data_IF_351337502749
#
_entry.id   IF_351337502749
#
_cell.length_a   1.000
_cell.length_b   1.000
_cell.length_c   1.000
_cell.angle_alpha   90.00
_cell.angle_beta   90.00
_cell.angle_gamma   90.00
#
_symmetry.space_group_name_H-M   'P 1'
#
loop_
_entity.id
_entity.type
_entity.pdbx_description
1 polymer ?
#
# COMPACT_ATOMS: atom_id res chain seq x y z
N UNK A 1 58.50 -5.73 -12.83
CA UNK A 1 57.50 -4.84 -11.71
C UNK A 1 56.81 -3.78 -12.58
N UNK A 2 56.86 -2.70 -13.29
CA UNK A 2 56.15 -1.76 -13.94
C UNK A 2 54.75 -2.71 -14.93
N UNK A 3 54.88 -3.71 -15.48
CA UNK A 3 53.92 -4.16 -16.00
C UNK A 3 52.60 -4.85 -14.84
N UNK A 4 53.03 -5.48 -14.36
CA UNK A 4 52.55 -6.39 -13.25
C UNK A 4 51.85 -5.44 -12.71
N UNK A 5 51.68 -3.80 -11.75
CA UNK A 5 51.46 -3.08 -11.30
C UNK A 5 50.27 -2.11 -12.17
N UNK A 6 50.40 -2.21 -13.83
CA UNK A 6 49.54 -1.75 -14.66
C UNK A 6 48.50 -2.74 -15.04
N UNK A 7 48.67 -4.41 -14.91
CA UNK A 7 47.83 -5.16 -14.74
C UNK A 7 46.70 -5.44 -13.69
N UNK A 8 47.65 -5.24 -12.86
CA UNK A 8 46.82 -5.05 -11.37
C UNK A 8 45.76 -3.84 -11.18
N UNK A 9 46.18 -2.39 -11.72
CA UNK A 9 45.23 -1.17 -11.69
C UNK A 9 44.06 -1.67 -12.68
N UNK A 10 44.45 -2.09 -13.93
CA UNK A 10 43.27 -2.39 -14.93
C UNK A 10 42.66 -3.69 -13.97
N UNK A 11 42.57 -4.40 -13.65
CA UNK A 11 41.62 -5.61 -13.26
C UNK A 11 40.95 -4.95 -12.22
N UNK A 12 42.39 -4.09 -11.22
CA UNK A 12 40.80 -3.22 -10.01
C UNK A 12 39.72 -2.36 -10.72
N UNK A 13 41.01 -1.31 -11.77
CA UNK A 13 39.09 -0.53 -12.52
C UNK A 13 38.48 -1.43 -13.09
N UNK A 14 38.86 -2.52 -14.21
CA UNK A 14 37.46 -2.83 -14.16
C UNK A 14 36.42 -3.85 -13.29
N UNK A 15 36.75 -3.98 -12.00
CA UNK A 15 36.12 -4.75 -11.20
C UNK A 15 35.58 -3.32 -10.02
N UNK A 16 36.28 -2.36 -10.34
CA UNK A 16 35.32 -1.01 -9.72
C UNK A 16 34.18 -0.73 -10.52
N UNK A 17 34.43 -1.07 -12.21
CA UNK A 17 33.35 -0.17 -13.19
C UNK A 17 32.47 -1.40 -12.91
N UNK A 18 32.73 -2.62 -13.42
CA UNK A 18 31.66 -3.65 -13.31
C UNK A 18 30.91 -3.55 -11.74
N UNK A 19 31.41 -3.21 -10.63
CA UNK A 19 30.33 -3.23 -9.48
C UNK A 19 29.26 -1.90 -9.59
N UNK A 20 30.16 -0.85 -10.05
CA UNK A 20 29.12 0.35 -10.07
C UNK A 20 28.02 0.34 -10.91
N UNK A 21 28.51 -0.41 -12.53
CA UNK A 21 27.90 -0.64 -13.48
C UNK A 21 26.31 -1.62 -12.67
N UNK A 22 26.30 -2.87 -11.86
CA UNK A 22 25.86 -3.45 -11.11
C UNK A 22 24.63 -2.84 -10.04
N UNK A 23 25.65 -2.14 -9.46
CA UNK A 23 25.00 -0.90 -8.44
C UNK A 23 23.95 0.00 -9.37
N UNK A 24 24.37 0.54 -9.89
CA UNK A 24 23.52 1.50 -11.02
C UNK A 24 22.62 0.67 -11.85
N UNK A 25 22.32 -0.69 -12.35
CA UNK A 25 21.26 -1.40 -12.68
C UNK A 25 20.83 -1.75 -11.48
N UNK A 26 20.73 -2.31 -10.22
CA UNK A 26 20.25 -2.44 -9.39
C UNK A 26 19.19 -1.30 -9.12
N UNK A 27 19.80 -0.48 -8.59
CA UNK A 27 19.40 1.37 -8.08
C UNK A 27 18.18 1.23 -9.30
N UNK A 28 18.25 1.45 -10.63
CA UNK A 28 17.38 1.78 -11.70
C UNK A 28 15.92 0.82 -11.18
N UNK A 29 16.17 -1.04 -11.34
CA UNK A 29 15.11 -1.62 -11.18
C UNK A 29 14.72 -1.46 -9.92
N UNK A 30 14.99 -0.98 -8.61
CA UNK A 30 14.53 -1.01 -7.80
C UNK A 30 13.95 0.26 -7.48
N UNK A 31 14.25 1.42 -8.36
CA UNK A 31 12.92 2.66 -7.92
C UNK A 31 12.34 2.86 -9.65
N UNK A 32 12.91 1.94 -10.60
CA UNK A 32 11.95 2.42 -11.92
C UNK A 32 11.58 0.58 -12.16
N UNK A 33 10.78 0.29 -11.43
CA UNK A 33 9.92 -0.76 -11.67
C UNK A 33 9.48 -1.28 -13.46
N UNK A 34 9.35 -2.65 -13.80
CA UNK A 34 8.91 -2.77 -14.87
C UNK A 34 7.45 -2.55 -15.54
N UNK A 35 6.32 -1.27 -16.11
CA UNK A 35 5.77 -0.84 -16.32
C UNK A 35 5.14 -2.20 -17.17
N UNK A 36 4.52 -3.07 -16.46
CA UNK A 36 3.50 -4.31 -16.79
C UNK A 36 2.09 -3.41 -17.88
N UNK A 37 1.44 -3.77 -18.94
CA UNK A 37 0.47 -3.88 -19.51
C UNK A 37 -0.58 -3.99 -18.89
N UNK A 38 -1.42 -3.88 -18.75
CA UNK A 38 -2.95 -4.59 -18.59
C UNK A 38 -2.81 -5.95 -18.51
N UNK A 39 -3.23 -7.02 -17.53
CA UNK A 39 -4.02 -8.53 -17.77
C UNK A 39 -5.09 -8.18 -18.28
N UNK A 40 -5.53 -9.51 -18.84
CA UNK A 40 -6.89 -9.55 -19.41
C UNK A 40 -8.00 -9.24 -18.39
N UNK A 41 -7.98 -10.06 -17.08
CA UNK A 41 -8.73 -9.66 -16.16
C UNK A 41 -8.97 -8.27 -15.80
N UNK A 42 -7.78 -7.29 -16.20
CA UNK A 42 -8.34 -5.86 -15.71
C UNK A 42 -8.74 -5.60 -16.40
N UNK A 43 -8.79 -5.66 -17.42
CA UNK A 43 -9.06 -4.92 -18.90
C UNK A 43 -10.75 -5.70 -18.50
N UNK A 44 -11.15 -6.39 -18.54
CA UNK A 44 -12.40 -6.92 -18.23
C UNK A 44 -13.15 -6.01 -17.02
N UNK A 45 -12.68 -6.23 -15.72
CA UNK A 45 -13.11 -5.49 -14.65
C UNK A 45 -13.31 -3.95 -15.31
N UNK A 46 -12.34 -2.97 -16.16
CA UNK A 46 -12.31 -2.20 -16.60
C UNK A 46 -13.79 -1.93 -17.74
N UNK A 47 -13.82 -3.24 -18.41
CA UNK A 47 -14.98 -2.90 -19.47
C UNK A 47 -16.43 -3.43 -19.16
N UNK A 48 -16.19 -4.04 -17.75
CA UNK A 48 -17.56 -4.66 -17.29
C UNK A 48 -17.62 -4.13 -15.43
N UNK A 49 -17.50 -2.88 -15.10
CA UNK A 49 -17.38 -3.17 -13.92
C UNK A 49 -18.79 -3.14 -12.82
N UNK A 50 -19.85 -3.01 -13.42
CA UNK A 50 -21.42 -3.37 -12.99
C UNK A 50 -20.69 -5.02 -12.62
N UNK A 51 -20.75 -5.72 -13.44
CA UNK A 51 -20.58 -7.56 -13.16
C UNK A 51 -19.62 -7.55 -11.79
N UNK A 52 -19.23 -6.54 -11.31
CA UNK A 52 -18.19 -6.75 -10.12
C UNK A 52 -19.07 -5.53 -8.88
N UNK A 53 -20.06 -5.37 -9.51
CA UNK A 53 -21.07 -4.30 -8.39
C UNK A 53 -20.09 -3.13 -8.40
N UNK A 54 -19.74 -2.21 -9.11
CA UNK A 54 -19.19 -1.16 -9.00
C UNK A 54 -19.31 -0.36 -10.24
N UNK A 55 -18.88 1.11 -10.35
CA UNK A 55 -19.02 1.96 -11.53
C UNK A 55 -17.34 2.37 -11.18
N UNK A 56 -16.74 2.83 -11.62
CA UNK A 56 -15.55 2.58 -12.35
C UNK A 56 -15.13 4.09 -12.93
N UNK A 57 -14.55 5.45 -12.77
CA UNK A 57 -14.50 6.17 -13.32
C UNK A 57 -12.57 6.48 -13.72
N UNK A 58 -12.31 6.68 -14.81
CA UNK A 58 -10.14 6.93 -15.06
C UNK A 58 -10.68 8.44 -15.10
N UNK A 59 -9.22 9.11 -14.24
CA UNK A 59 -9.14 10.28 -14.52
C UNK A 59 -7.56 10.20 -14.29
N UNK A 60 -6.83 11.26 -14.43
CA UNK A 60 -5.37 12.51 -14.50
C UNK A 60 -6.03 13.50 -13.90
N UNK A 61 -5.19 13.57 -12.56
CA UNK A 61 -5.29 15.05 -11.77
C UNK A 61 -4.66 15.64 -12.56
N UNK A 62 -4.58 17.09 -11.64
CA UNK A 62 -3.93 18.39 -12.54
C UNK A 62 -1.98 18.17 -11.96
N UNK A 63 -1.82 17.57 -11.55
CA UNK A 63 -0.07 17.38 -11.40
C UNK A 63 0.12 15.94 -12.09
N UNK A 64 -0.54 15.61 -12.80
CA UNK A 64 -0.38 14.16 -14.37
C UNK A 64 -0.48 13.16 -13.72
N UNK A 65 -0.80 12.59 -12.24
CA UNK A 65 -1.48 11.69 -11.31
C UNK A 65 -2.56 10.32 -11.98
N UNK A 66 -2.37 9.72 -12.63
CA UNK A 66 -3.63 8.85 -13.33
C UNK A 66 -4.20 8.16 -11.78
N UNK A 67 -5.76 8.11 -12.60
CA UNK A 67 -6.12 7.47 -10.56
C UNK A 67 -7.30 6.74 -11.43
N UNK A 68 -7.83 5.69 -10.60
CA UNK A 68 -9.07 5.23 -11.18
C UNK A 68 -10.33 5.88 -9.53
N UNK A 69 -11.52 6.06 -10.21
CA UNK A 69 -12.04 6.27 -8.75
C UNK A 69 -13.29 4.97 -8.94
N UNK A 70 -13.81 4.57 -7.62
CA UNK A 70 -14.25 3.25 -7.84
C UNK A 70 -15.80 3.48 -6.63
N UNK A 71 -16.81 3.38 -7.25
CA UNK A 71 -18.08 3.84 -6.47
C UNK A 71 -18.96 2.06 -6.03
N UNK A 72 -19.58 1.94 -5.32
CA UNK A 72 -21.30 0.90 -5.28
C UNK A 72 -21.45 1.16 -6.19
N UNK A 73 -22.09 0.45 -7.08
CA UNK A 73 -23.26 0.58 -8.23
C UNK A 73 -24.34 -0.25 -7.25
N UNK A 74 -25.09 0.89 -7.03
CA UNK A 74 -26.76 0.18 -6.71
C UNK A 74 -27.47 -0.18 -7.48
N UNK A 75 -27.47 -0.24 -9.22
CA UNK A 75 -28.41 -0.63 -9.50
C UNK A 75 -27.88 -2.05 -9.93
N UNK A 76 -26.56 -2.33 -10.17
CA UNK A 76 -25.97 -3.88 -10.40
C UNK A 76 -26.00 -4.68 -9.06
N UNK A 77 -26.26 -4.03 -7.93
CA UNK A 77 -26.20 -4.78 -6.59
C UNK A 77 -24.66 -5.21 -6.45
N UNK A 78 -24.31 -6.06 -5.07
CA UNK A 78 -23.00 -6.49 -4.80
C UNK A 78 -22.60 -7.67 -5.85
N UNK A 79 -21.61 -7.92 -5.89
CA UNK A 79 -20.88 -8.90 -6.53
C UNK A 79 -20.24 -10.20 -5.63
N UNK A 80 -20.50 -11.59 -6.13
CA UNK A 80 -20.17 -12.49 -4.80
C UNK A 80 -19.11 -12.11 -3.87
N UNK A 81 -17.93 -11.92 -4.10
CA UNK A 81 -17.05 -11.01 -2.92
C UNK A 81 -17.52 -10.07 -2.12
N UNK A 82 -18.71 -9.32 -2.74
CA UNK A 82 -18.90 -8.26 -1.61
C UNK A 82 -20.02 -8.59 -1.15
N UNK A 83 -20.99 -9.55 -1.54
CA UNK A 83 -21.96 -10.34 -0.69
C UNK A 83 -21.43 -11.01 0.53
N UNK A 84 -20.29 -12.03 0.24
CA UNK A 84 -19.74 -12.45 1.33
C UNK A 84 -19.64 -11.52 2.59
N UNK A 85 -18.60 -10.87 1.83
CA UNK A 85 -17.71 -9.62 2.86
C UNK A 85 -19.27 -8.93 3.52
N UNK A 86 -20.31 -8.26 3.03
CA UNK A 86 -21.57 -7.83 3.71
C UNK A 86 -22.13 -8.72 4.58
N UNK A 87 -22.32 -10.25 4.28
CA UNK A 87 -22.61 -11.15 5.51
C UNK A 87 -21.81 -11.78 6.44
N UNK A 88 -20.34 -10.97 6.10
CA UNK A 88 -19.40 -11.10 7.78
C UNK A 88 -19.96 -10.14 8.46
N UNK A 89 -19.94 -8.97 7.69
CA UNK A 89 -19.91 -7.67 8.34
C UNK A 89 -21.30 -7.85 9.29
N UNK A 90 -22.39 -8.38 8.97
CA UNK A 90 -23.68 -8.45 9.43
C UNK A 90 -23.47 -9.29 10.66
N UNK A 91 -23.01 -10.29 10.08
CA UNK A 91 -22.71 -11.48 11.35
C UNK A 91 -21.80 -10.78 12.23
N UNK A 92 -20.75 -10.30 12.24
CA UNK A 92 -20.23 -9.82 13.23
C UNK A 92 -20.68 -8.61 13.72
N UNK A 93 -21.47 -7.65 13.63
CA UNK A 93 -22.13 -6.82 14.37
C UNK A 93 -21.57 -5.60 14.12
N UNK A 94 -20.60 -5.77 12.73
CA UNK A 94 -19.58 -4.42 12.60
C UNK A 94 -20.18 -3.63 11.54
N UNK A 95 -19.84 -2.23 11.65
CA UNK A 95 -20.46 -1.04 10.88
C UNK A 95 -20.13 -1.32 9.08
N UNK A 96 -21.98 -1.20 8.53
CA UNK A 96 -22.24 -1.51 7.12
C UNK A 96 -22.71 -0.26 6.91
N UNK A 97 -22.67 0.13 5.24
CA UNK A 97 -23.82 1.01 4.76
C UNK A 97 -25.07 0.21 4.10
N UNK A 98 -25.98 0.87 3.93
CA UNK A 98 -26.35 0.32 2.67
C UNK A 98 -26.22 0.33 1.62
N UNK A 99 -26.08 -0.83 0.58
CA UNK A 99 -25.51 -1.06 -0.61
C UNK A 99 -26.03 0.47 -1.27
N UNK A 100 -24.33 0.71 -1.74
CA UNK A 100 -24.77 2.39 -3.01
C UNK A 100 -24.69 3.06 -2.06
N UNK A 101 -24.78 3.13 -0.95
CA UNK A 101 -24.40 4.25 0.39
C UNK A 101 -23.04 4.61 0.72
N UNK A 102 -22.77 5.80 0.04
CA UNK A 102 -21.00 5.82 0.77
C UNK A 102 -21.01 6.90 1.79
N UNK A 103 -20.32 6.20 2.76
CA UNK A 103 -19.93 6.57 4.14
C UNK A 103 -17.95 7.43 4.07
N UNK A 104 -17.94 7.52 3.18
CA UNK A 104 -16.60 8.50 3.20
C UNK A 104 -15.59 7.20 2.62
N UNK A 105 -14.03 7.45 1.95
CA UNK A 105 -13.21 7.92 0.94
C UNK A 105 -11.99 6.83 1.54
N UNK A 106 -11.96 5.80 0.78
CA UNK A 106 -10.53 4.96 0.96
C UNK A 106 -9.39 5.14 0.20
N UNK A 107 -8.52 6.03 0.10
CA UNK A 107 -7.41 6.38 -1.27
C UNK A 107 -6.77 4.55 -0.73
N UNK A 108 -6.73 3.56 -1.94
CA UNK A 108 -6.17 2.63 -1.79
C UNK A 108 -4.57 2.85 -2.52
N UNK A 109 -3.58 2.43 -2.17
CA UNK A 109 -1.81 2.81 -2.72
C UNK A 109 -1.35 1.55 -2.57
N UNK A 110 -1.24 1.04 -4.04
CA UNK A 110 -0.57 -0.43 -4.47
C UNK A 110 0.76 -0.59 -3.33
N UNK A 111 1.12 -1.36 -4.03
CA UNK A 111 3.00 -2.27 -3.38
C UNK A 111 3.91 -1.93 -5.49
N UNK A 112 5.03 -2.19 -4.97
CA UNK A 112 6.18 -2.25 -5.93
C UNK A 112 5.55 -3.68 -7.11
N UNK A 113 6.04 -2.69 -7.91
CA UNK A 113 6.05 -3.36 -9.30
C UNK A 113 4.91 -3.63 -9.68
N UNK A 114 3.15 -2.99 -9.27
CA UNK A 114 2.10 -3.17 -9.23
C UNK A 114 1.32 -1.81 -10.02
N UNK A 115 0.19 -1.44 -10.52
CA UNK A 115 -0.42 -0.54 -10.89
C UNK A 115 -2.27 -0.34 -10.19
N UNK A 116 -2.34 0.91 -10.28
CA UNK A 116 -3.70 1.41 -9.96
C UNK A 116 -5.18 -0.06 -10.14
N UNK A 117 -4.78 -0.38 -11.66
CA UNK A 117 -5.44 -1.72 -11.74
C UNK A 117 -5.89 -3.01 -10.86
N UNK A 118 -4.26 -3.28 -10.46
CA UNK A 118 -4.44 -4.44 -9.39
C UNK A 118 -5.41 -4.25 -8.37
N UNK A 119 -5.56 -2.89 -8.03
CA UNK A 119 -6.51 -3.05 -6.54
C UNK A 119 -7.70 -3.80 -7.03
N UNK A 120 -8.16 -3.16 -8.40
CA UNK A 120 -9.73 -3.64 -8.18
C UNK A 120 -10.48 -4.35 -7.51
N UNK A 121 -9.77 -5.73 -7.50
CA UNK A 121 -10.31 -6.80 -6.43
C UNK A 121 -10.79 -6.33 -4.95
N UNK A 122 -9.24 -5.24 -4.76
CA UNK A 122 -9.65 -4.59 -3.37
C UNK A 122 -10.65 -3.34 -3.18
N UNK A 123 -10.89 -2.97 -4.15
CA UNK A 123 -11.74 -1.54 -4.61
C UNK A 123 -13.27 -2.37 -4.29
N UNK A 124 -13.32 -3.47 -5.11
CA UNK A 124 -14.55 -4.15 -5.05
C UNK A 124 -15.33 -4.33 -3.61
N UNK A 125 -14.81 -4.87 -2.31
CA UNK A 125 -14.64 -5.18 -1.67
C UNK A 125 -15.14 -3.92 -0.40
N UNK A 126 -14.03 -3.04 -0.96
CA UNK A 126 -14.67 -1.74 0.29
C UNK A 126 -15.58 -0.87 -0.57
N UNK A 127 -15.91 -1.14 -1.91
CA UNK A 127 -17.36 -0.50 -2.18
C UNK A 127 -18.84 -1.36 -1.66
N UNK A 128 -18.23 -2.65 -1.70
CA UNK A 128 -19.16 -3.23 -1.29
C UNK A 128 -19.50 -3.26 0.67
N UNK A 129 -18.98 -2.84 0.96
CA UNK A 129 -18.95 -1.95 2.63
C UNK A 129 -19.16 -0.94 2.94
N UNK A 130 -19.47 0.08 1.66
CA UNK A 130 -20.27 1.17 1.46
C UNK A 130 -19.02 2.38 1.43
N UNK A 131 -17.85 2.12 0.65
CA UNK A 131 -16.73 2.83 0.90
C UNK A 131 -16.81 3.60 -0.51
N UNK A 132 -16.51 5.10 -0.69
CA UNK A 132 -15.38 5.02 -2.05
C UNK A 132 -13.70 4.84 -2.00
N UNK A 133 -13.41 4.11 -3.47
CA UNK A 133 -12.22 3.51 -3.42
C UNK A 133 -11.34 5.06 -4.64
N UNK A 134 -10.66 5.39 -4.14
CA UNK A 134 -9.38 6.40 -4.90
C UNK A 134 -8.39 5.36 -5.11
N UNK A 135 -7.86 4.96 -6.39
CA UNK A 135 -6.75 4.21 -6.87
C UNK A 135 -5.80 5.21 -7.57
N UNK A 136 -4.63 5.92 -7.11
CA UNK A 136 -3.92 6.22 -7.78
C UNK A 136 -2.97 5.44 -8.27
N UNK A 137 -1.97 5.62 -9.32
CA UNK A 137 -0.84 4.61 -10.01
C UNK A 137 0.28 5.68 -9.32
N UNK A 138 0.93 5.32 -8.44
CA UNK A 138 2.14 5.91 -7.50
C UNK A 138 3.24 6.21 -8.48
N UNK A 139 4.38 7.01 -8.38
CA UNK A 139 5.68 7.14 -9.41
C UNK A 139 6.23 6.17 -9.36
N UNK A 140 6.70 5.82 -10.65
CA UNK A 140 7.14 5.00 -11.40
C UNK A 140 6.46 3.97 -11.71
N UNK A 141 5.32 3.75 -11.54
CA UNK A 141 4.32 2.32 -11.72
C UNK A 141 3.04 2.61 -12.70
N UNK A 142 2.83 1.81 -13.31
CA UNK A 142 1.59 1.93 -13.78
C UNK A 142 1.46 2.66 -14.88
N UNK A 143 0.71 4.22 -15.45
CA UNK A 143 0.53 5.08 -16.06
C UNK A 143 1.13 6.46 -15.43
N UNK A 144 1.68 6.18 -14.61
CA UNK A 144 2.01 7.75 -13.57
C UNK A 144 3.34 8.39 -14.61
N UNK A 145 3.39 9.22 -14.87
CA UNK A 145 4.15 9.77 -15.90
C UNK A 145 5.59 10.27 -15.43
N UNK A 146 5.95 9.84 -13.67
CA UNK A 146 7.15 10.18 -13.17
C UNK A 146 7.90 8.80 -13.35
N UNK A 147 9.18 8.93 -13.82
CA UNK A 147 10.19 7.88 -13.65
C UNK A 147 10.02 6.85 -13.09
N UNK A 148 10.42 7.36 -11.60
CA UNK A 148 11.03 6.96 -10.67
C UNK A 148 10.24 7.18 -9.53
N UNK A 149 10.38 6.06 -8.30
CA UNK A 149 9.72 5.75 -7.11
C UNK A 149 10.41 6.34 -5.81
N UNK A 150 10.58 6.92 -4.85
CA UNK A 150 11.30 7.60 -3.70
C UNK A 150 10.74 6.41 -2.45
N UNK A 151 9.85 5.82 -2.82
CA UNK A 151 9.16 4.86 -1.50
C UNK A 151 8.37 6.01 -0.80
N UNK A 152 8.03 7.68 -1.06
CA UNK A 152 7.07 7.81 -0.36
C UNK A 152 8.24 9.23 0.27
N UNK A 153 9.43 8.98 -0.10
CA UNK A 153 10.58 9.76 0.40
C UNK A 153 10.21 11.41 -0.37
N UNK A 154 9.90 11.22 -1.17
CA UNK A 154 10.14 13.06 -1.56
C UNK A 154 8.10 13.52 -1.36
N UNK A 155 8.48 14.97 -0.89
CA UNK A 155 7.51 15.65 -0.47
C UNK A 155 6.55 15.70 -1.44
N UNK A 156 6.54 15.06 -2.69
CA UNK A 156 5.63 15.61 -3.75
C UNK A 156 5.14 14.16 -3.72
N UNK A 157 5.45 13.21 -3.21
CA UNK A 157 4.96 11.70 -3.16
C UNK A 157 4.42 11.45 -2.01
N UNK A 158 4.81 12.32 -0.70
CA UNK A 158 4.20 12.33 0.26
C UNK A 158 2.59 12.93 0.48
N UNK A 159 2.39 14.04 -0.70
CA UNK A 159 1.31 14.77 -1.30
C UNK A 159 0.34 14.42 -2.15
N UNK A 160 0.79 13.18 -2.76
CA UNK A 160 0.29 12.57 -3.69
C UNK A 160 -0.98 11.88 -3.57
N UNK A 161 -1.64 11.09 -2.42
CA UNK A 161 -3.02 11.06 -1.96
C UNK A 161 -3.60 11.86 -1.82
N UNK A 162 -3.88 13.18 -1.11
CA UNK A 162 -4.34 14.29 -0.76
C UNK A 162 -4.70 15.21 -2.06
N UNK A 163 -3.37 14.96 -2.83
CA UNK A 163 -3.63 15.93 -4.06
C UNK A 163 -4.87 15.16 -5.07
N UNK A 164 -4.70 13.80 -5.18
CA UNK A 164 -5.58 13.08 -5.77
C UNK A 164 -6.84 12.86 -5.72
N UNK A 165 -7.19 12.53 -4.42
CA UNK A 165 -8.48 13.13 -3.53
C UNK A 165 -8.95 14.20 -3.81
N UNK A 166 -7.97 15.05 -3.68
CA UNK A 166 -8.95 16.60 -3.74
C UNK A 166 -9.31 17.07 -5.15
N UNK A 167 -8.57 16.52 -6.08
CA UNK A 167 -8.85 16.46 -7.82
C UNK A 167 -10.21 15.29 -8.04
N UNK A 168 -10.07 14.69 -7.56
CA UNK A 168 -11.10 13.94 -7.75
C UNK A 168 -12.47 14.18 -6.86
N UNK A 169 -12.76 14.81 -6.18
CA UNK A 169 -13.64 15.52 -5.32
C UNK A 169 -14.55 16.45 -5.78
N UNK A 170 -13.22 17.58 -6.67
CA UNK A 170 -13.71 18.58 -7.46
C UNK A 170 -14.35 18.24 -8.64
N UNK A 171 -13.83 17.19 -9.61
CA UNK A 171 -14.19 16.89 -10.62
C UNK A 171 -15.41 15.96 -10.60
N UNK A 172 -15.79 14.96 -9.58
CA UNK A 172 -16.65 13.81 -9.49
C UNK A 172 -17.85 14.69 -8.21
N UNK A 173 -18.17 15.86 -7.68
CA UNK A 173 -18.76 16.56 -6.84
C UNK A 173 -18.82 16.13 -5.61
N UNK A 174 -17.99 15.58 -4.86
CA UNK A 174 -17.82 14.82 -3.65
C UNK A 174 -17.47 15.45 -2.25
N UNK A 175 -17.46 15.53 -1.44
CA UNK A 175 -16.96 15.80 -0.16
C UNK A 175 -15.55 14.67 -0.03
N UNK A 176 -14.31 15.84 -0.06
CA UNK A 176 -13.15 15.04 0.18
C UNK A 176 -13.49 14.04 2.11
N UNK A 177 -14.04 14.36 2.13
CA UNK A 177 -13.48 14.06 3.89
C UNK A 177 -15.27 13.01 4.30
N UNK A 178 -15.34 12.47 4.92
CA UNK A 178 -14.29 11.67 5.45
C UNK A 178 -13.68 10.66 4.81
N UNK A 179 -12.73 10.32 5.40
CA UNK A 179 -11.26 9.65 4.42
C UNK A 179 -9.99 9.24 5.00
N UNK A 180 -9.57 8.12 4.60
CA UNK A 180 -8.22 7.33 5.26
C UNK A 180 -7.93 6.73 4.01
N UNK A 181 -6.50 6.33 4.76
CA UNK A 181 -5.41 5.54 3.53
C UNK A 181 -5.57 4.15 3.59
N UNK A 182 -5.31 3.11 2.73
CA UNK A 182 -5.04 2.28 2.52
C UNK A 182 -3.86 2.04 1.61
N UNK A 183 -2.90 0.60 2.60
CA UNK A 183 -1.48 0.87 1.35
C UNK A 183 -0.98 -0.65 2.01
N UNK A 184 -0.87 -1.11 0.69
CA UNK A 184 -0.50 -2.69 0.55
C UNK A 184 1.21 -2.15 0.19
N UNK A 185 2.11 -3.29 0.94
CA UNK A 185 3.90 -3.27 0.85
C UNK A 185 4.17 -2.14 1.00
N UNK A 186 4.79 -1.58 -0.25
CA UNK A 186 5.63 -0.33 -0.53
C UNK A 186 4.45 1.14 0.06
N UNK A 187 3.42 0.41 -0.58
CA UNK A 187 1.57 1.36 -0.50
C UNK A 187 2.07 1.61 1.37
N UNK A 188 2.14 1.07 2.01
CA UNK A 188 1.85 1.27 3.11
C UNK A 188 2.41 1.73 3.63
N UNK A 189 4.19 1.76 2.98
CA UNK A 189 5.05 3.25 3.70
C UNK A 189 4.55 4.30 2.69
N UNK A 190 4.14 4.63 1.83
CA UNK A 190 3.42 5.65 1.29
C UNK A 190 2.32 6.26 2.59
N UNK A 191 1.19 5.33 2.58
CA UNK A 191 0.43 5.52 3.61
C UNK A 191 0.54 6.12 4.64
N UNK A 192 1.60 5.84 5.65
CA UNK A 192 2.12 6.34 7.04
C UNK A 192 2.60 7.48 6.69
N UNK A 193 3.33 7.74 5.68
CA UNK A 193 4.30 9.19 5.48
C UNK A 193 3.59 10.08 4.59
N UNK A 194 2.06 9.41 4.00
CA UNK A 194 1.14 11.11 3.69
C UNK A 194 0.39 11.01 4.86
N UNK A 195 0.29 10.23 5.48
CA UNK A 195 -0.40 10.56 6.81
C UNK A 195 -0.25 11.52 7.65
N UNK A 196 1.39 11.45 7.76
CA UNK A 196 2.04 13.22 8.11
C UNK A 196 1.68 14.37 8.19
N UNK A 197 1.10 14.37 6.82
CA UNK A 197 0.85 15.22 6.03
C UNK A 197 -0.67 15.12 5.76
N UNK A 198 -1.66 16.49 6.00
CA UNK A 198 -3.05 16.27 5.62
C UNK A 198 -4.14 15.57 6.37
N UNK A 199 -5.34 16.03 5.74
CA UNK A 199 -6.43 15.41 6.91
C UNK A 199 -7.11 13.92 6.77
N UNK A 200 -6.35 13.18 7.51
CA UNK A 200 -6.90 11.72 7.38
C UNK A 200 -7.45 11.31 8.87
N UNK A 201 -8.82 10.62 8.53
CA UNK A 201 -9.41 9.96 9.72
C UNK A 201 -8.98 8.91 10.15
N UNK A 202 -8.07 7.80 9.32
CA UNK A 202 -7.54 6.92 9.58
C UNK A 202 -6.65 5.76 8.64
N UNK A 203 -5.49 5.57 8.96
CA UNK A 203 -4.60 4.52 7.92
C UNK A 203 -4.56 3.33 8.51
N UNK A 204 -4.75 2.37 7.17
CA UNK A 204 -4.63 0.97 7.28
C UNK A 204 -3.19 0.63 6.71
N UNK A 205 -2.56 -0.33 7.08
CA UNK A 205 -1.14 -0.75 6.79
C UNK A 205 -1.22 -2.30 6.42
N UNK A 206 -0.62 -2.85 5.27
CA UNK A 206 -1.13 -4.10 5.08
C UNK A 206 0.45 -4.84 4.50
N UNK A 207 1.18 -5.47 5.28
CA UNK A 207 2.33 -6.01 4.93
C UNK A 207 3.29 -5.26 4.48
N UNK A 208 3.87 -4.33 5.58
CA UNK A 208 4.24 -3.03 4.50
C UNK A 208 5.82 -3.29 6.41
N UNK A 209 6.77 -2.93 5.58
CA UNK A 209 8.47 -2.35 6.58
C UNK A 209 8.26 -1.16 6.99
N UNK A 210 9.55 -1.28 7.93
CA UNK A 210 9.63 -0.24 8.94
C UNK A 210 10.71 0.57 8.86
N UNK A 211 12.24 -0.20 8.03
CA UNK A 211 12.66 0.46 6.94
C UNK A 211 13.21 0.35 5.44
N UNK A 212 13.39 0.58 4.38
CA UNK A 212 13.72 -0.26 3.20
C UNK A 212 14.76 -1.11 3.18
N UNK A 213 16.24 -0.29 3.50
CA UNK A 213 17.58 -0.89 3.16
C UNK A 213 17.10 -2.49 3.69
N UNK A 214 17.08 -2.95 4.88
CA UNK A 214 16.84 -4.01 5.65
C UNK A 214 15.65 -5.43 4.53
N UNK A 215 14.89 -4.16 3.94
CA UNK A 215 13.98 -5.43 2.79
C UNK A 215 14.99 -5.74 1.49
N UNK A 216 15.81 -4.76 1.25
CA UNK A 216 16.41 -4.75 0.06
C UNK A 216 17.47 -5.58 0.40
N UNK A 217 17.97 -5.68 1.26
CA UNK A 217 19.66 -6.25 1.69
C UNK A 217 18.61 -8.27 1.57
N UNK A 218 17.60 -8.15 2.41
CA UNK A 218 16.92 -9.12 3.14
C UNK A 218 16.76 -10.30 1.34
N UNK A 219 15.87 -9.20 0.42
CA UNK A 219 15.86 -9.58 -1.25
C UNK A 219 16.80 -10.29 -1.37
N UNK A 220 17.80 -9.30 -1.36
CA UNK A 220 19.45 -9.66 -2.04
C UNK A 220 19.64 -10.64 -1.53
N UNK A 221 20.08 -10.73 -0.47
CA UNK A 221 20.21 -12.59 0.00
C UNK A 221 19.81 -13.45 -0.05
N UNK A 222 18.48 -13.43 -0.05
CA UNK A 222 17.70 -14.94 -0.72
C UNK A 222 18.42 -14.63 -2.11
N UNK A 223 18.37 -14.25 -3.06
CA UNK A 223 19.09 -14.40 -4.63
C UNK A 223 20.28 -14.66 -4.54
N UNK A 224 21.25 -13.79 -3.84
CA UNK A 224 22.62 -13.76 -4.59
C UNK A 224 23.83 -14.54 -3.13
N UNK A 225 22.79 -14.58 -1.83
CA UNK A 225 23.68 -15.01 -0.58
C UNK A 225 23.71 -13.54 0.19
N UNK A 226 23.97 -13.98 1.40
CA UNK A 226 24.51 -12.83 2.30
C UNK A 226 25.59 -11.80 2.67
N UNK A 227 26.48 -12.76 2.29
CA UNK A 227 27.72 -11.91 2.05
C UNK A 227 27.79 -11.02 0.86
N UNK A 228 27.27 -11.63 -0.35
CA UNK A 228 26.75 -10.42 -1.61
C UNK A 228 25.95 -9.23 -1.20
N UNK A 229 25.14 -9.43 -0.62
CA UNK A 229 24.04 -8.91 -0.46
C UNK A 229 24.93 -7.48 0.81
N UNK A 230 25.77 -7.93 1.16
CA UNK A 230 25.99 -7.04 2.09
C UNK A 230 27.48 -5.86 1.58
N UNK A 231 27.96 -6.84 0.47
CA UNK A 231 29.21 -5.51 0.07
C UNK A 231 28.15 -4.71 -1.06
N UNK A 232 26.99 -5.12 -1.66
CA UNK A 232 26.32 -4.20 -2.11
C UNK A 232 25.29 -3.24 -2.02
N UNK A 233 25.23 -3.54 -1.10
CA UNK A 233 24.46 -2.33 -0.13
C UNK A 233 25.05 -0.94 0.05
N UNK A 234 26.11 -0.95 0.22
CA UNK A 234 27.08 0.56 0.29
C UNK A 234 26.79 0.96 -1.33
N UNK A 235 27.19 0.43 -2.58
CA UNK A 235 27.48 0.92 -3.65
C UNK A 235 26.11 1.36 -4.22
N UNK A 236 24.94 0.33 -3.45
CA UNK A 236 23.26 0.24 -3.90
C UNK A 236 22.80 1.68 -3.48
N UNK A 237 23.02 1.69 -2.24
CA UNK A 237 22.73 2.90 -2.00
C UNK A 237 23.23 4.40 -2.40
N UNK A 238 24.50 4.62 -2.45
CA UNK A 238 24.93 5.57 -3.33
C UNK A 238 24.32 5.80 -4.91
N UNK A 239 24.34 4.22 -5.59
CA UNK A 239 23.65 4.23 -6.64
C UNK A 239 22.20 5.09 -6.98
N UNK A 240 21.43 4.31 -5.73
CA UNK A 240 20.39 5.19 -5.60
C UNK A 240 20.29 6.70 -5.21
N UNK A 241 21.08 6.90 -4.71
CA UNK A 241 21.21 8.19 -4.17
C UNK A 241 21.17 9.49 -5.17
N UNK A 242 22.58 8.87 -5.98
CA UNK A 242 22.90 9.63 -7.55
C UNK A 242 21.92 9.28 -8.49
N UNK A 243 21.39 8.43 -8.37
CA UNK A 243 20.29 8.16 -9.66
C UNK A 243 18.44 8.57 -9.69
N UNK A 244 18.57 8.53 -8.36
CA UNK A 244 16.92 8.89 -7.90
C UNK A 244 16.61 10.08 -6.83
N UNK A 245 18.16 10.59 -6.20
CA UNK A 245 17.95 11.70 -5.28
C UNK A 245 17.02 10.78 -4.24
N UNK A 246 17.41 10.01 -3.28
CA UNK A 246 17.35 10.00 -2.22
C UNK A 246 18.09 8.32 -1.93
N UNK A 247 18.41 7.97 -0.50
CA UNK A 247 19.29 7.30 0.07
C UNK A 247 18.00 6.09 0.45
N UNK A 248 18.48 4.56 0.59
CA UNK A 248 17.70 3.77 0.92
C UNK A 248 17.33 3.63 2.47
N UNK A 249 18.62 4.00 3.22
CA UNK A 249 18.45 4.67 4.44
C UNK A 249 17.60 5.44 4.99
N UNK A 250 17.38 6.03 4.16
CA UNK A 250 16.37 7.11 4.52
C UNK A 250 14.81 7.04 4.41
N UNK A 251 14.74 6.05 3.61
CA UNK A 251 13.10 5.45 3.96
C UNK A 251 12.68 4.73 5.01
N UNK A 252 12.18 5.60 6.07
CA UNK A 252 12.17 5.07 7.59
C UNK A 252 10.80 5.24 7.40
N UNK A 253 9.51 4.10 6.91
CA UNK A 253 8.09 4.60 7.70
C UNK A 253 8.03 4.44 9.19
N UNK A 254 9.04 3.85 10.24
CA UNK A 254 8.93 3.84 11.83
C UNK A 254 8.92 5.10 11.77
N UNK A 255 9.74 6.39 11.06
CA UNK A 255 9.70 7.61 11.89
C UNK A 255 8.45 8.18 12.03
N UNK A 256 7.71 7.91 10.76
CA UNK A 256 6.13 8.42 10.31
C UNK A 256 5.25 7.71 11.48
N UNK A 257 5.69 6.36 11.94
CA UNK A 257 4.72 6.00 12.91
C UNK A 257 4.70 6.39 13.83
N UNK A 258 6.01 6.55 14.72
CA UNK A 258 6.17 7.60 16.09
C UNK A 258 5.30 8.90 16.08
N UNK A 259 5.44 9.53 14.83
CA UNK A 259 4.68 10.61 14.73
C UNK A 259 3.44 10.60 14.61
N UNK A 260 2.98 9.62 13.96
CA UNK A 260 1.16 10.06 14.00
C UNK A 260 0.71 9.57 15.19
N UNK A 261 -0.83 10.64 14.86
CA UNK A 261 -1.64 10.53 15.74
C UNK A 261 -3.06 10.07 15.63
N UNK A 262 -2.47 9.65 14.42
CA UNK A 262 -3.94 8.69 14.05
C UNK A 262 -4.31 7.66 13.91
N UNK A 263 -5.81 7.28 14.04
CA UNK A 263 -5.67 5.67 14.50
C UNK A 263 -5.07 4.93 13.06
N UNK A 264 -4.53 4.17 13.37
CA UNK A 264 -3.38 2.91 12.76
C UNK A 264 -3.96 1.60 13.02
N UNK A 265 -4.39 0.84 11.64
CA UNK A 265 -4.74 -0.42 11.76
C UNK A 265 -3.67 -1.56 10.73
N UNK A 266 -2.53 -2.22 11.64
CA UNK A 266 -1.76 -2.48 10.58
C UNK A 266 -1.64 -4.44 10.81
N UNK A 267 -2.32 -4.48 9.38
CA UNK A 267 -2.38 -5.98 9.09
C UNK A 267 -1.36 -6.70 8.21
N UNK A 268 -0.76 -7.93 8.85
CA UNK A 268 0.28 -8.53 8.57
C UNK A 268 0.42 -9.98 8.56
N UNK A 269 1.11 -10.44 7.88
CA UNK A 269 1.67 -12.16 7.05
C UNK A 269 2.05 -12.59 8.03
N UNK A 270 2.21 -13.92 8.73
CA UNK A 270 2.71 -14.19 9.75
C UNK A 270 4.28 -14.95 9.21
N UNK A 271 3.91 -15.73 8.17
CA UNK A 271 4.75 -16.16 6.92
C UNK A 271 5.34 -15.66 5.96
N UNK A 272 5.35 -14.09 6.31
CA UNK A 272 5.66 -13.63 5.25
C UNK A 272 7.10 -13.09 5.24
N UNK A 273 7.50 -13.71 3.79
CA UNK A 273 9.22 -13.80 3.65
C UNK A 273 10.16 -12.58 3.30
N UNK A 274 9.24 -11.86 2.75
CA UNK A 274 10.10 -10.47 1.61
C UNK A 274 9.89 -9.72 2.63
N UNK A 275 8.83 -9.43 3.82
CA UNK A 275 9.07 -8.26 4.37
C UNK A 275 8.44 -9.30 6.26
N UNK A 276 9.37 -9.59 6.63
CA UNK A 276 9.22 -10.18 7.87
C UNK A 276 8.14 -9.49 8.93
N UNK A 277 7.29 -10.40 9.56
CA UNK A 277 6.64 -9.94 10.43
C UNK A 277 6.52 -8.83 11.70
N UNK A 278 7.99 -9.22 12.29
CA UNK A 278 8.84 -8.43 12.86
C UNK A 278 8.76 -7.00 12.43
N UNK A 279 8.83 -6.45 11.39
CA UNK A 279 8.74 -5.38 10.79
C UNK A 279 7.15 -4.69 11.25
N UNK A 280 6.30 -5.28 10.56
CA UNK A 280 4.78 -4.54 10.77
C UNK A 280 4.95 -4.28 12.45
N UNK A 281 5.27 -5.25 13.41
CA UNK A 281 5.34 -5.54 14.85
C UNK A 281 6.16 -3.98 15.13
N UNK A 282 7.55 -3.93 14.71
CA UNK A 282 8.20 -2.62 15.36
C UNK A 282 7.44 -1.67 14.56
N UNK A 283 6.63 -1.11 13.41
CA UNK A 283 5.72 -0.24 13.00
C UNK A 283 4.62 0.19 14.12
N UNK A 284 3.99 -1.40 14.27
CA UNK A 284 2.83 -1.05 15.58
C UNK A 284 3.68 -1.07 17.19
N UNK A 285 4.19 -1.03 17.68
CA UNK A 285 5.11 -0.85 18.88
C UNK A 285 5.10 0.54 18.63
N UNK A 286 5.53 1.17 17.33
CA UNK A 286 6.35 2.63 17.40
C UNK A 286 5.30 3.75 17.51
N UNK A 287 3.66 3.08 17.13
CA UNK A 287 2.35 3.91 17.12
C UNK A 287 2.22 4.40 18.61
N UNK A 288 1.94 5.69 18.78
CA UNK A 288 1.64 6.28 20.25
C UNK A 288 0.49 5.14 20.57
N UNK A 289 0.34 5.07 21.68
CA UNK A 289 -1.19 4.22 22.22
C UNK A 289 -2.02 4.85 22.34
N UNK A 290 -3.06 3.68 22.30
CA UNK A 290 -4.75 4.71 22.32
C UNK A 290 -5.59 4.22 20.99
N UNK A 291 -5.22 4.55 19.78
CA UNK A 291 -5.39 4.51 18.37
C UNK A 291 -4.76 3.12 17.76
N UNK A 292 -4.54 2.08 17.98
CA UNK A 292 -3.98 1.67 17.17
C UNK A 292 -4.29 -0.01 17.23
N UNK A 293 -4.32 -0.31 15.76
CA UNK A 293 -5.28 -1.71 15.91
C UNK A 293 -3.98 -3.20 15.36
N UNK A 294 -3.64 -3.75 15.55
CA UNK A 294 -2.63 -4.88 14.79
C UNK A 294 -3.66 -6.62 14.86
N UNK A 295 -3.06 -6.83 13.36
CA UNK A 295 -4.04 -8.21 13.32
C UNK A 295 -2.67 -8.78 12.11
N UNK A 296 -2.49 -10.04 12.86
CA UNK A 296 -1.66 -10.91 12.48
C UNK A 296 -2.53 -12.00 11.90
N UNK A 297 -2.24 -12.47 10.76
CA UNK A 297 -2.76 -13.39 9.23
C UNK A 297 -2.12 -14.57 9.27
N UNK A 298 -2.39 -15.17 9.88
CA UNK A 298 -1.82 -17.05 10.48
C UNK A 298 -1.74 -17.76 9.15
N UNK A 299 -0.40 -18.10 8.92
CA UNK A 299 -0.12 -19.09 7.61
C UNK A 299 0.05 -18.15 6.12
N UNK A 300 -0.30 -17.12 6.38
CA UNK A 300 0.19 -16.07 5.51
C UNK A 300 1.19 -15.51 4.69
N UNK A 301 1.33 -15.59 3.92
CA UNK A 301 2.46 -14.90 2.86
C UNK A 301 2.54 -13.35 2.37
N UNK A 302 3.03 -12.89 1.57
CA UNK A 302 3.57 -11.71 1.45
C UNK A 302 2.59 -11.30 0.31
N UNK A 303 2.74 -12.32 -0.16
CA UNK A 303 1.94 -11.96 -2.00
C UNK A 303 -0.33 -12.60 -1.49
N UNK A 304 -0.23 -12.95 -0.37
CA UNK A 304 -1.54 -13.64 -0.15
C UNK A 304 -2.24 -13.38 1.17
N UNK A 305 -1.98 -12.49 1.91
CA UNK A 305 -2.36 -11.97 2.69
C UNK A 305 -3.63 -11.51 2.81
N UNK A 306 -4.29 -11.21 1.54
CA UNK A 306 -5.57 -10.36 1.32
C UNK A 306 -6.31 -11.83 0.70
N UNK A 307 -5.68 -12.64 0.53
CA UNK A 307 -6.26 -14.28 0.05
C UNK A 307 -6.80 -14.99 0.69
N UNK A 308 -6.16 -15.29 2.05
CA UNK A 308 -6.56 -15.92 3.16
C UNK A 308 -8.13 -15.96 3.46
N UNK A 309 -8.70 -17.24 4.08
CA UNK A 309 -9.86 -17.99 4.45
C UNK A 309 -10.24 -16.64 5.63
N UNK A 310 -9.46 -16.21 6.45
CA UNK A 310 -9.15 -15.12 7.27
C UNK A 310 -9.89 -13.99 7.37
N UNK A 311 -10.72 -13.34 7.54
CA UNK A 311 -11.67 -12.33 8.09
C UNK A 311 -10.87 -10.78 7.67
N UNK A 312 -9.73 -11.37 6.82
CA UNK A 312 -8.98 -9.49 6.63
C UNK A 312 -9.60 -8.20 6.39
N UNK A 313 -10.72 -8.30 5.00
CA UNK A 313 -11.33 -7.21 4.58
C UNK A 313 -12.77 -7.28 5.57
N UNK A 314 -13.50 -7.76 5.93
CA UNK A 314 -14.21 -7.73 7.07
C UNK A 314 -13.44 -7.06 8.33
N UNK A 315 -12.39 -7.48 8.73
CA UNK A 315 -11.87 -6.53 10.06
C UNK A 315 -11.40 -5.13 9.57
N UNK A 316 -10.92 -5.36 8.81
CA UNK A 316 -10.23 -3.93 7.68
C UNK A 316 -11.64 -2.92 7.22
N UNK A 317 -12.58 -3.22 6.84
CA UNK A 317 -14.16 -2.40 6.06
C UNK A 317 -14.58 -2.17 7.69
N UNK A 318 -14.67 -2.89 8.08
CA UNK A 318 -15.80 -2.48 9.70
C UNK A 318 -14.81 -1.33 10.60
N UNK A 319 -13.47 -1.70 11.01
CA UNK A 319 -13.05 -0.64 11.74
C UNK A 319 -12.76 0.43 10.91
N UNK A 320 -12.39 0.73 9.60
CA UNK A 320 -12.48 1.90 8.79
C UNK A 320 -13.90 2.64 9.01
N UNK A 321 -15.29 1.58 8.65
CA UNK A 321 -15.96 2.27 9.10
C UNK A 321 -16.69 3.08 10.62
N UNK A 322 -16.09 2.43 11.34
CA UNK A 322 -15.97 2.67 12.86
C UNK A 322 -14.76 3.78 12.91
N UNK A 323 -14.21 4.05 12.20
CA UNK A 323 -13.28 5.73 12.29
C UNK A 323 -13.73 6.55 11.26
N UNK A 324 -14.57 6.81 10.25
CA UNK A 324 -15.25 7.35 9.40
C UNK A 324 -16.49 7.77 10.07
N UNK A 325 -17.14 7.13 10.91
CA UNK A 325 -18.08 7.41 11.64
C UNK A 325 -17.88 8.67 12.76
N UNK A 326 -16.71 8.56 13.15
CA UNK A 326 -16.42 9.00 14.42
C UNK A 326 -16.51 10.53 14.05
N UNK A 327 -15.59 10.63 13.35
CA UNK A 327 -15.29 11.86 12.05
C UNK A 327 -16.75 12.94 12.15
N UNK A 328 -17.95 12.75 12.11
CA UNK A 328 -18.99 12.89 11.93
C UNK A 328 -19.88 13.63 13.77
N UNK A 329 -19.54 12.96 14.38
CA UNK A 329 -20.17 12.90 15.63
C UNK A 329 -19.54 13.82 17.22
N UNK A 330 -19.55 14.69 17.44
CA UNK A 330 -18.86 15.02 18.77
C UNK A 330 -18.67 14.68 19.58
N UNK A 331 -17.47 14.65 20.27
CA UNK A 331 -16.72 13.67 20.96
C UNK A 331 -17.15 12.70 22.43
N UNK A 332 -16.52 11.57 22.34
CA UNK A 332 -17.00 9.98 22.11
C UNK A 332 -17.18 9.75 23.72
N UNK A 333 -18.49 9.31 24.39
CA UNK A 333 -18.47 8.49 25.40
C UNK A 333 -17.94 7.13 25.02
N UNK A 334 -17.14 6.51 26.12
CA UNK A 334 -16.44 4.91 26.24
C UNK A 334 -16.50 4.16 24.97
N UNK A 335 -15.79 3.39 24.55
CA UNK A 335 -16.00 2.46 23.44
C UNK A 335 -16.37 1.28 24.49
N UNK A 336 -17.28 0.49 23.51
CA UNK A 336 -17.59 -1.44 23.76
C UNK A 336 -16.01 -2.02 23.03
N UNK A 337 -16.15 -3.23 23.26
CA UNK A 337 -15.00 -3.59 22.46
C UNK A 337 -15.81 -4.38 21.34
N UNK A 338 -14.95 -4.25 20.34
CA UNK A 338 -15.45 -4.50 19.08
C UNK A 338 -15.33 -6.23 19.30
N UNK A 339 -16.29 -7.01 18.93
CA UNK A 339 -16.12 -8.34 18.77
C UNK A 339 -15.59 -8.89 17.49
N UNK A 340 -14.36 -9.71 17.45
CA UNK A 340 -13.48 -10.29 16.38
C UNK A 340 -14.91 -10.84 15.64
N UNK A 341 -14.29 -10.70 13.92
CA UNK A 341 -15.15 -11.44 13.12
C UNK A 341 -15.40 -13.40 13.13
N UNK A 342 -16.79 -13.54 13.47
CA UNK A 342 -16.20 -15.14 13.39
C UNK A 342 -15.76 -16.02 12.43
N UNK A 343 -15.37 -16.83 12.73
CA UNK A 343 -15.01 -17.75 11.60
C UNK A 343 -16.08 -18.70 11.12
N UNK A 344 -16.36 -18.93 9.52
CA UNK A 344 -16.88 -19.45 8.90
C UNK A 344 -17.09 -20.93 9.37
N UNK A 345 -18.25 -21.25 9.12
CA UNK A 345 -18.39 -23.03 9.37
C UNK A 345 -18.10 -23.55 8.11
N UNK A 346 -17.44 -24.86 7.92
CA UNK A 346 -17.41 -25.35 6.61
C UNK A 346 -18.57 -25.48 6.00
N UNK A 347 -19.33 -25.37 5.10
CA UNK A 347 -20.09 -25.92 3.76
C UNK A 347 -19.68 -27.05 3.94
N UNK A 348 -20.43 -28.02 4.15
CA UNK A 348 -20.23 -29.64 3.62
C UNK A 348 -20.48 -29.16 2.08
#
# INVERSE_FOLDING_TARGET
MRKRWLLLGAACGLVATLYGALCWAGAGWLTMPPRKPLDAWQREWLEHPAAHGMRVARAVAADGTPYLLCEPDAAAGPASRGRILRAQLTAARLPSARYGEIRGTLVLLHGWGMRKESLLVTAERFCAAGLRCLVPDLPGHGENPAPATSFGERDSERALPARALADAAARFHFSPRPAALWGLSMGGAYALRAAERGSWDAVIVVSSFDELSPVVRGELARRIGDWSSTALMPGLNLATALRSGFQLDAVRPLDSARALRRPVFIVHGAADPLIPENAGRRLFQALPSGRKRWLEVTGAEHGNVLGTPQHVFCEMAGWTLSQLGKSRLPAPTRLAKIAACPTPTPVN
#
